data_IF_505591309751
#
_entry.id   IF_505591309751
#
_cell.length_a   1.000
_cell.length_b   1.000
_cell.length_c   1.000
_cell.angle_alpha   90.00
_cell.angle_beta   90.00
_cell.angle_gamma   90.00
#
_symmetry.space_group_name_H-M   'P 1'
#
loop_
_entity.id
_entity.type
_entity.pdbx_description
1 polymer ?
#
# COMPACT_ATOMS: atom_id res chain seq x y z
N UNK A 1 -22.36 23.66 -4.00
CA UNK A 1 -21.13 23.92 -2.82
C UNK A 1 -21.83 23.88 -1.83
N UNK A 2 -21.69 22.62 -0.72
CA UNK A 2 -22.10 22.51 0.55
C UNK A 2 -20.35 22.16 1.35
N UNK A 3 -20.62 22.90 2.15
CA UNK A 3 -19.66 23.19 3.39
C UNK A 3 -19.39 21.91 3.64
N UNK A 4 -18.18 21.35 3.13
CA UNK A 4 -17.64 20.41 3.79
C UNK A 4 -16.71 20.89 4.17
N UNK A 5 -17.28 21.44 5.40
CA UNK A 5 -16.10 22.00 6.49
C UNK A 5 -15.13 21.12 7.23
N UNK A 6 -15.59 19.50 7.40
CA UNK A 6 -14.45 18.56 8.06
C UNK A 6 -14.96 17.64 7.02
N UNK A 7 -14.08 16.53 7.11
CA UNK A 7 -14.33 15.38 6.86
C UNK A 7 -13.29 14.26 7.52
N UNK A 8 -13.70 12.98 7.79
CA UNK A 8 -13.16 11.82 8.57
C UNK A 8 -12.72 11.10 7.17
N UNK A 9 -11.45 10.84 6.77
CA UNK A 9 -11.04 9.73 5.70
C UNK A 9 -10.24 8.93 6.28
N UNK A 10 -10.70 7.37 5.46
CA UNK A 10 -9.80 6.68 6.22
C UNK A 10 -9.77 5.03 5.48
N UNK A 11 -9.64 4.37 5.88
CA UNK A 11 -9.81 3.18 5.52
C UNK A 11 -9.19 1.98 6.19
N UNK A 12 -10.13 0.87 6.47
CA UNK A 12 -9.78 -0.33 7.36
C UNK A 12 -9.56 -1.81 6.32
N UNK A 13 -9.36 -2.69 6.65
CA UNK A 13 -9.42 -3.88 6.04
C UNK A 13 -9.03 -4.78 7.63
N UNK A 14 -9.88 -5.83 7.11
CA UNK A 14 -9.68 -7.09 8.23
C UNK A 14 -9.64 -8.23 7.42
N UNK A 15 -8.49 -8.86 6.57
CA UNK A 15 -8.17 -10.09 6.20
C UNK A 15 -8.24 -10.82 6.90
N UNK A 16 -7.73 -11.33 7.86
CA UNK A 16 -7.91 -12.37 8.87
C UNK A 16 -9.14 -13.13 9.18
N UNK A 17 -9.90 -11.85 9.11
CA UNK A 17 -11.52 -12.47 9.53
C UNK A 17 -12.57 -12.37 7.72
N UNK A 18 -12.15 -12.84 7.01
CA UNK A 18 -12.62 -13.03 5.65
C UNK A 18 -13.46 -13.93 5.49
N UNK A 19 -14.97 -14.19 5.06
CA UNK A 19 -15.28 -15.70 5.47
C UNK A 19 -15.42 -16.17 3.76
N UNK A 20 -15.04 -17.73 4.16
CA UNK A 20 -15.40 -18.49 3.29
C UNK A 20 -16.79 -18.41 2.40
N UNK A 21 -16.79 -18.35 1.17
CA UNK A 21 -18.33 -18.58 0.69
C UNK A 21 -18.81 -19.86 0.55
N UNK A 22 -19.79 -20.33 0.64
CA UNK A 22 -20.70 -21.48 0.29
C UNK A 22 -21.72 -21.38 -0.94
N UNK A 23 -20.99 -21.29 -2.25
CA UNK A 23 -22.26 -20.66 -3.15
C UNK A 23 -23.23 -21.65 -3.78
N UNK A 24 -24.45 -21.14 -3.72
CA UNK A 24 -25.91 -21.53 -4.03
C UNK A 24 -26.55 -21.98 -2.79
N UNK A 25 -26.12 -21.72 -1.65
CA UNK A 25 -26.34 -22.65 -0.62
C UNK A 25 -27.60 -22.18 -0.01
N UNK A 26 -28.08 -21.17 -0.52
CA UNK A 26 -29.33 -20.68 0.25
C UNK A 26 -30.46 -21.18 -0.63
N UNK A 27 -30.19 -21.60 -2.27
CA UNK A 27 -31.05 -22.72 -3.02
C UNK A 27 -30.72 -23.93 -2.58
N UNK A 28 -29.95 -24.58 -1.49
CA UNK A 28 -29.98 -25.83 -1.15
C UNK A 28 -28.62 -26.42 -1.96
N UNK A 29 -28.40 -27.55 -1.34
CA UNK A 29 -27.30 -28.58 -2.39
C UNK A 29 -27.89 -29.49 -2.53
N UNK A 30 -28.11 -30.32 -3.68
CA UNK A 30 -28.44 -32.02 -3.74
C UNK A 30 -27.09 -33.02 -3.79
N UNK A 31 -27.59 -34.06 -4.20
CA UNK A 31 -26.54 -35.01 -3.97
C UNK A 31 -25.33 -34.48 -4.97
N UNK A 32 -24.23 -34.79 -4.03
CA UNK A 32 -22.63 -34.42 -4.96
C UNK A 32 -21.99 -33.53 -4.17
N UNK A 33 -20.71 -33.35 -4.31
CA UNK A 33 -20.10 -32.08 -3.49
C UNK A 33 -20.40 -31.06 -3.80
N UNK A 34 -19.78 -29.98 -2.78
CA UNK A 34 -19.42 -28.92 -2.86
C UNK A 34 -18.36 -27.66 -2.72
N UNK A 35 -18.29 -26.27 -3.16
CA UNK A 35 -17.04 -25.60 -3.19
C UNK A 35 -17.09 -24.70 -2.14
N UNK A 36 -16.28 -24.73 -1.09
CA UNK A 36 -15.74 -23.46 -0.45
C UNK A 36 -15.02 -22.42 -1.26
N UNK A 37 -15.72 -21.48 -1.18
CA UNK A 37 -14.72 -19.99 -1.91
C UNK A 37 -14.15 -19.67 -0.91
N UNK A 38 -13.24 -19.22 -0.62
CA UNK A 38 -12.49 -18.28 -0.08
C UNK A 38 -12.44 -16.58 -0.58
N UNK A 39 -13.33 -15.89 0.54
CA UNK A 39 -13.75 -14.81 -0.01
C UNK A 39 -12.73 -13.51 -0.15
N UNK A 40 -11.31 -14.15 0.71
CA UNK A 40 -10.01 -13.16 0.65
C UNK A 40 -9.57 -12.70 -0.80
N UNK A 41 -9.65 -14.22 -1.17
CA UNK A 41 -9.17 -14.21 -3.03
C UNK A 41 -9.83 -13.64 -3.66
N UNK A 42 -11.56 -14.62 -3.71
CA UNK A 42 -12.39 -13.90 -4.77
C UNK A 42 -12.85 -12.43 -4.78
N UNK A 43 -12.63 -12.05 -3.43
CA UNK A 43 -13.10 -10.10 -3.51
C UNK A 43 -12.24 -9.35 -4.12
N UNK A 44 -10.52 -9.63 -3.03
CA UNK A 44 -9.97 -9.05 -3.11
C UNK A 44 -8.06 -9.47 -3.62
N UNK A 45 -7.97 -10.51 -3.99
CA UNK A 45 -6.89 -10.68 -4.56
C UNK A 45 -6.96 -11.72 -5.92
N UNK A 46 -8.22 -11.89 -7.09
CA UNK A 46 -8.20 -12.03 -7.95
C UNK A 46 -8.09 -11.37 -9.11
N UNK A 47 -7.45 -11.40 -10.12
CA UNK A 47 -8.10 -10.84 -11.78
C UNK A 47 -8.97 -11.48 -12.06
N UNK A 48 -10.23 -10.40 -12.09
CA UNK A 48 -11.25 -11.07 -12.93
C UNK A 48 -11.72 -11.20 -13.92
N UNK A 49 -10.90 -10.33 -15.06
CA UNK A 49 -10.80 -10.09 -16.29
C UNK A 49 -10.07 -11.52 -17.04
N UNK A 50 -8.66 -11.60 -16.43
CA UNK A 50 -7.84 -12.91 -17.23
C UNK A 50 -7.98 -14.21 -16.25
N UNK A 51 -8.57 -14.08 -15.01
CA UNK A 51 -8.69 -15.56 -14.13
C UNK A 51 -7.94 -16.19 -13.43
N UNK A 52 -7.04 -15.43 -12.79
CA UNK A 52 -5.95 -15.64 -11.59
C UNK A 52 -5.66 -15.01 -10.94
N UNK A 53 -4.51 -14.97 -9.65
CA UNK A 53 -4.44 -14.42 -8.90
C UNK A 53 -3.63 -13.43 -9.01
N UNK A 54 -3.49 -12.18 -8.71
CA UNK A 54 -3.06 -10.74 -8.91
C UNK A 54 -1.60 -10.99 -8.98
N UNK A 55 -1.12 -11.46 -8.24
CA UNK A 55 0.26 -11.99 -8.39
C UNK A 55 0.93 -12.38 -9.72
N UNK A 56 0.17 -13.30 -10.40
CA UNK A 56 0.74 -13.45 -11.84
C UNK A 56 0.44 -12.01 -12.85
N UNK A 57 -0.11 -10.96 -12.30
CA UNK A 57 0.40 -9.77 -13.09
C UNK A 57 1.61 -9.20 -12.67
N UNK A 58 2.01 -8.93 -11.70
CA UNK A 58 3.68 -9.15 -11.17
C UNK A 58 4.63 -9.60 -12.15
N UNK A 59 4.25 -11.40 -11.68
CA UNK A 59 5.39 -11.96 -12.45
C UNK A 59 5.03 -11.59 -14.08
N UNK A 60 3.72 -11.21 -14.46
CA UNK A 60 3.93 -10.31 -15.67
C UNK A 60 4.64 -9.72 -16.15
N UNK A 61 4.80 -8.50 -15.37
CA UNK A 61 5.25 -7.19 -15.18
C UNK A 61 6.84 -6.92 -15.12
N UNK A 62 7.12 -8.26 -14.32
CA UNK A 62 8.54 -8.55 -13.92
C UNK A 62 9.25 -8.66 -14.93
N UNK A 63 8.62 -10.15 -15.98
CA UNK A 63 8.92 -10.58 -17.20
C UNK A 63 8.89 -9.57 -18.18
N UNK A 64 8.13 -8.88 -18.22
CA UNK A 64 8.28 -7.86 -19.83
C UNK A 64 9.22 -6.54 -19.88
N UNK A 65 9.21 -6.34 -18.31
CA UNK A 65 10.06 -5.37 -17.57
C UNK A 65 11.27 -5.86 -17.70
N UNK A 66 11.89 -7.11 -17.66
CA UNK A 66 13.54 -7.49 -17.17
C UNK A 66 13.48 -7.12 -16.04
N UNK A 67 12.28 -7.44 -14.51
CA UNK A 67 12.94 -7.04 -13.75
C UNK A 67 13.19 -8.66 -12.88
N UNK A 68 14.77 -8.81 -12.67
CA UNK A 68 15.08 -10.05 -12.38
C UNK A 68 14.41 -10.51 -10.91
N UNK A 69 14.51 -12.04 -10.23
CA UNK A 69 14.28 -12.44 -8.90
C UNK A 69 14.94 -11.65 -7.80
N UNK A 70 16.09 -11.82 -8.60
CA UNK A 70 17.12 -10.60 -8.19
C UNK A 70 17.38 -9.67 -7.46
N UNK A 71 16.46 -8.48 -8.27
CA UNK A 71 16.05 -6.98 -8.55
C UNK A 71 14.91 -7.78 -7.05
N UNK A 72 13.92 -8.18 -7.45
CA UNK A 72 12.98 -8.05 -6.54
C UNK A 72 13.49 -8.62 -4.90
N UNK A 73 14.08 -9.25 -4.88
CA UNK A 73 14.44 -9.91 -3.58
C UNK A 73 15.26 -8.74 -2.90
N UNK A 74 16.20 -8.34 -3.33
CA UNK A 74 16.96 -7.10 -2.96
C UNK A 74 15.95 -6.05 -2.61
N UNK A 75 14.84 -5.40 -3.51
CA UNK A 75 14.25 -4.49 -2.74
C UNK A 75 13.37 -4.94 -2.01
N UNK A 76 12.98 -5.78 -1.76
CA UNK A 76 12.32 -6.66 -0.69
C UNK A 76 13.13 -6.54 0.63
N UNK A 77 14.75 -6.87 0.51
CA UNK A 77 15.66 -6.85 1.76
C UNK A 77 15.32 -5.56 1.99
N UNK A 78 15.79 -4.47 1.40
CA UNK A 78 15.85 -3.11 1.14
C UNK A 78 14.59 -2.26 2.42
N UNK A 79 13.64 -3.22 1.73
CA UNK A 79 12.47 -2.09 2.46
C UNK A 79 11.70 -2.60 4.04
N UNK A 80 12.63 -3.92 3.75
CA UNK A 80 12.70 -4.55 5.29
C UNK A 80 13.50 -3.59 6.29
N UNK A 81 15.11 -3.70 6.11
CA UNK A 81 16.12 -2.81 6.56
C UNK A 81 15.44 -1.52 6.98
N UNK A 82 14.68 -0.68 5.36
CA UNK A 82 14.83 0.42 6.10
C UNK A 82 13.12 0.76 7.07
N UNK A 83 12.27 -0.28 7.24
CA UNK A 83 11.48 -0.63 8.05
C UNK A 83 11.74 -0.65 9.43
N UNK A 84 12.86 -2.00 9.36
CA UNK A 84 13.46 -2.12 11.12
C UNK A 84 14.01 -0.71 11.49
N UNK A 85 14.72 0.33 10.50
CA UNK A 85 15.66 1.51 10.81
C UNK A 85 14.77 2.57 11.51
N UNK A 86 13.56 2.58 10.86
CA UNK A 86 12.68 3.05 11.05
C UNK A 86 11.85 3.13 12.44
N UNK A 87 11.59 1.79 12.26
CA UNK A 87 10.91 1.68 14.14
C UNK A 87 12.05 1.66 14.99
N UNK A 88 13.59 1.18 15.16
CA UNK A 88 14.33 2.23 15.78
C UNK A 88 14.57 3.14 16.10
N UNK A 89 14.56 4.46 15.28
CA UNK A 89 14.34 5.13 15.36
C UNK A 89 13.36 6.36 15.89
N UNK A 90 12.29 5.71 15.88
CA UNK A 90 10.91 6.14 16.37
C UNK A 90 10.39 6.96 15.29
N UNK A 91 10.13 6.47 13.68
CA UNK A 91 9.65 7.35 12.97
C UNK A 91 8.11 7.46 12.51
N UNK A 92 7.82 6.24 13.53
CA UNK A 92 6.49 5.61 13.05
C UNK A 92 5.41 6.33 14.15
N UNK A 93 6.28 6.91 15.17
CA UNK A 93 5.56 7.44 16.57
C UNK A 93 4.36 7.88 16.33
N UNK A 94 4.42 9.60 15.25
CA UNK A 94 3.52 10.24 15.43
C UNK A 94 2.48 9.98 14.52
N UNK A 95 2.10 8.51 13.67
CA UNK A 95 1.33 7.83 13.27
C UNK A 95 1.03 7.16 13.57
N UNK A 96 1.12 6.56 14.89
CA UNK A 96 0.86 5.14 15.03
C UNK A 96 -0.25 5.61 16.43
N UNK A 97 -1.39 4.86 16.31
CA UNK A 97 -2.41 4.78 17.95
C UNK A 97 -2.27 3.01 18.43
N UNK A 98 -1.87 3.08 19.87
CA UNK A 98 -1.92 1.68 20.13
C UNK A 98 -3.24 1.45 20.51
N UNK A 99 -3.70 0.18 19.86
CA UNK A 99 -4.32 -0.64 20.20
C UNK A 99 -5.02 -1.79 21.18
N UNK A 100 -5.06 -1.26 22.56
CA UNK A 100 -5.34 -2.43 23.44
C UNK A 100 -6.35 -3.85 23.15
N UNK A 101 -5.46 -4.45 22.70
CA UNK A 101 -6.19 -6.27 22.74
C UNK A 101 -6.63 -6.70 24.02
N UNK A 102 -7.98 -7.12 24.11
CA UNK A 102 -8.45 -7.62 25.65
C UNK A 102 -7.93 -9.08 25.65
N UNK A 103 -7.52 -9.27 26.75
CA UNK A 103 -6.61 -10.78 27.43
C UNK A 103 -7.85 -11.72 27.78
N UNK A 104 -8.16 -12.77 27.59
CA UNK A 104 -9.26 -13.69 28.53
C UNK A 104 -8.42 -13.69 30.02
N UNK A 105 -7.23 -13.70 29.98
CA UNK A 105 -6.95 -13.38 31.71
C UNK A 105 -6.07 -12.43 31.75
N UNK A 106 -5.92 -11.73 32.63
CA UNK A 106 -4.83 -10.48 33.12
C UNK A 106 -4.83 -9.42 32.22
N UNK A 107 -4.02 -8.32 32.09
CA UNK A 107 -4.46 -7.01 31.46
C UNK A 107 -4.17 -7.44 29.95
N UNK A 108 -4.56 -6.30 29.35
CA UNK A 108 -4.77 -5.94 27.74
C UNK A 108 -3.36 -5.77 27.58
N UNK A 109 -3.00 -6.43 26.25
CA UNK A 109 -1.62 -6.37 25.67
C UNK A 109 -1.82 -4.78 25.12
N UNK A 110 -0.88 -3.90 24.96
CA UNK A 110 -1.43 -2.35 23.72
C UNK A 110 -0.55 -3.06 22.82
N UNK A 111 -0.87 -3.11 21.76
CA UNK A 111 -0.46 -3.56 20.21
C UNK A 111 -0.24 -1.72 19.80
N UNK A 112 1.08 -1.71 19.43
CA UNK A 112 2.23 -0.41 18.98
C UNK A 112 2.79 -0.16 18.23
N UNK A 113 3.31 -1.44 17.82
CA UNK A 113 4.07 -1.77 17.04
C UNK A 113 4.24 -3.04 15.62
N UNK A 114 4.07 -2.57 14.42
CA UNK A 114 3.70 -3.63 12.84
C UNK A 114 5.09 -4.79 13.66
N UNK A 115 4.41 -6.23 13.34
CA UNK A 115 4.63 -6.96 13.40
C UNK A 115 5.88 -7.27 12.20
N UNK A 116 5.34 -7.27 10.96
CA UNK A 116 6.24 -8.34 9.66
C UNK A 116 7.16 -7.97 9.47
N UNK A 117 7.76 -6.55 9.64
CA UNK A 117 9.37 -6.63 9.63
C UNK A 117 10.15 -7.28 10.45
N UNK A 118 9.38 -7.70 11.56
CA UNK A 118 10.21 -8.39 12.97
C UNK A 118 10.35 -10.18 11.84
N UNK A 119 9.74 -10.60 11.14
CA UNK A 119 9.52 -12.11 10.67
C UNK A 119 10.26 -12.97 9.62
N UNK A 120 11.27 -11.36 9.01
CA UNK A 120 12.34 -11.77 7.96
C UNK A 120 13.54 -12.48 8.22
N UNK A 121 13.04 -13.88 7.31
CA UNK A 121 14.56 -14.09 7.57
C UNK A 121 15.11 -14.29 6.53
N UNK A 122 16.22 -13.12 6.21
CA UNK A 122 17.41 -12.83 5.17
C UNK A 122 18.00 -13.65 4.78
N UNK A 123 18.08 -14.81 4.93
CA UNK A 123 19.30 -15.78 4.75
C UNK A 123 18.13 -16.76 3.73
N UNK A 124 16.93 -16.93 4.20
CA UNK A 124 15.85 -17.69 3.72
C UNK A 124 15.25 -17.07 2.28
N UNK A 125 15.47 -15.85 1.78
CA UNK A 125 15.02 -15.20 0.29
C UNK A 125 15.81 -15.75 -0.67
N UNK A 126 16.70 -15.94 -1.07
CA UNK A 126 16.91 -16.58 -2.28
C UNK A 126 16.53 -17.80 -2.50
N UNK A 127 16.13 -18.95 -1.64
CA UNK A 127 15.49 -20.45 -1.37
C UNK A 127 14.47 -20.11 -1.37
N UNK A 128 13.27 -19.37 -1.45
CA UNK A 128 12.13 -19.05 -1.74
C UNK A 128 11.07 -19.75 -3.11
N UNK A 129 10.51 -20.47 -3.08
CA UNK A 129 9.67 -20.88 -4.28
C UNK A 129 8.48 -19.59 -4.82
N UNK A 130 8.96 -19.18 -6.28
CA UNK A 130 7.56 -18.97 -6.69
C UNK A 130 6.33 -19.64 -6.24
N UNK A 131 5.35 -18.19 -5.74
CA UNK A 131 3.76 -18.88 -5.14
C UNK A 131 2.78 -18.65 -6.43
N UNK A 132 3.36 -17.72 -7.54
CA UNK A 132 1.70 -17.64 -8.74
C UNK A 132 2.39 -18.17 -9.56
N UNK A 133 3.07 -18.82 -10.58
CA UNK A 133 3.59 -19.73 -11.62
C UNK A 133 4.91 -20.31 -11.40
N UNK A 134 4.69 -21.64 -11.78
CA UNK A 134 6.25 -21.99 -11.69
C UNK A 134 7.36 -21.80 -11.96
N UNK A 135 7.47 -20.74 -13.54
CA UNK A 135 8.08 -19.75 -14.04
C UNK A 135 8.11 -17.85 -13.59
N UNK A 136 7.28 -18.04 -12.48
CA UNK A 136 7.37 -16.44 -12.09
C UNK A 136 8.90 -16.29 -11.00
N UNK A 137 8.60 -14.88 -10.48
CA UNK A 137 9.44 -14.69 -9.96
C UNK A 137 9.01 -14.46 -8.69
N UNK A 138 8.06 -14.03 -8.32
CA UNK A 138 7.14 -13.46 -7.17
C UNK A 138 7.20 -14.49 -6.26
N UNK A 139 7.89 -13.93 -5.25
CA UNK A 139 7.69 -15.10 -3.61
C UNK A 139 6.83 -14.52 -2.20
N UNK A 140 6.79 -15.47 -1.32
CA UNK A 140 6.48 -14.72 0.07
C UNK A 140 7.62 -13.31 0.35
N UNK A 141 8.29 -13.29 0.35
CA UNK A 141 9.31 -12.40 0.83
C UNK A 141 9.44 -10.98 -0.10
N UNK A 142 9.24 -10.64 -1.23
CA UNK A 142 9.13 -10.17 -2.36
C UNK A 142 7.42 -9.61 -2.87
N UNK A 143 6.49 -10.03 -2.37
CA UNK A 143 4.56 -9.76 -2.38
C UNK A 143 4.52 -9.01 -0.88
N UNK A 144 3.89 -8.51 -0.86
CA UNK A 144 3.44 -7.59 0.20
C UNK A 144 2.23 -8.62 1.13
N UNK A 145 2.53 -8.71 2.52
CA UNK A 145 1.81 -9.68 3.33
C UNK A 145 0.60 -9.76 3.55
N UNK A 146 -0.44 -10.29 3.70
CA UNK A 146 -1.69 -10.24 4.08
C UNK A 146 -2.03 -9.85 6.33
N UNK A 147 -2.52 -8.56 6.08
CA UNK A 147 -2.50 -8.03 7.34
C UNK A 147 -4.00 -7.18 7.48
N UNK A 148 -4.36 -7.73 8.69
CA UNK A 148 -5.32 -6.57 9.16
C UNK A 148 -4.82 -5.00 9.35
N UNK A 149 -5.68 -3.91 9.60
CA UNK A 149 -5.25 -2.26 9.36
C UNK A 149 -6.13 -1.54 9.47
N UNK A 150 -5.89 -0.23 9.88
CA UNK A 150 -6.73 1.06 9.79
C UNK A 150 -5.87 2.21 9.67
N UNK A 151 -6.69 2.90 9.11
CA UNK A 151 -5.71 4.39 8.57
C UNK A 151 -6.51 5.96 8.98
N UNK A 152 -6.92 6.70 9.12
CA UNK A 152 -7.46 7.40 9.33
C UNK A 152 -6.73 9.10 8.93
N UNK A 153 -7.52 9.87 8.46
CA UNK A 153 -6.78 11.72 8.24
C UNK A 153 -7.92 12.53 8.24
N UNK A 154 -8.14 13.42 8.97
CA UNK A 154 -9.04 14.28 9.08
C UNK A 154 -8.96 15.75 7.86
N UNK A 155 -9.40 15.87 7.12
CA UNK A 155 -9.77 16.58 6.47
C UNK A 155 -10.81 17.63 6.54
N UNK A 156 -10.00 19.33 6.06
CA UNK A 156 -10.77 20.29 6.02
C UNK A 156 -10.66 21.20 5.27
N UNK A 157 -11.53 22.51 4.85
CA UNK A 157 -10.92 23.56 4.57
C UNK A 157 -10.39 24.18 5.33
N UNK A 158 -9.27 25.23 4.33
CA UNK A 158 -8.54 26.48 5.14
C UNK A 158 -9.45 26.74 6.22
N UNK A 159 -10.44 27.40 5.50
CA UNK A 159 -11.38 28.42 6.42
C UNK A 159 -11.97 28.17 7.71
N UNK A 160 -11.97 26.59 7.67
CA UNK A 160 -12.26 25.37 9.00
C UNK A 160 -11.24 25.77 9.58
N UNK A 161 -9.92 25.69 8.62
CA UNK A 161 -8.60 25.15 9.59
C UNK A 161 -8.44 26.51 10.67
N UNK A 162 -8.53 27.77 10.04
CA UNK A 162 -8.58 29.11 10.51
C UNK A 162 -9.42 29.52 12.18
N UNK A 163 -10.81 29.00 11.38
CA UNK A 163 -11.99 29.56 12.07
C UNK A 163 -11.78 28.36 13.80
N UNK A 164 -11.29 26.91 13.73
CA UNK A 164 -10.93 26.43 14.68
C UNK A 164 -9.35 26.61 15.28
N UNK A 165 -9.06 27.49 14.76
CA UNK A 165 -7.27 27.76 15.22
C UNK A 165 -6.37 26.52 15.10
N UNK A 166 -6.79 25.63 14.32
CA UNK A 166 -6.02 24.08 13.83
C UNK A 166 -4.73 24.32 12.65
N UNK A 167 -3.72 24.07 13.03
CA UNK A 167 -2.51 24.17 12.41
C UNK A 167 -2.34 23.13 11.29
N UNK A 168 -2.48 22.92 9.82
CA UNK A 168 -2.63 21.64 9.42
C UNK A 168 -1.24 20.97 9.16
N UNK A 169 -1.15 19.72 9.27
CA UNK A 169 -0.16 18.99 8.92
C UNK A 169 0.58 19.33 7.32
N UNK A 170 -0.51 19.17 6.80
CA UNK A 170 -0.40 19.06 5.30
C UNK A 170 -1.54 20.08 4.31
N UNK A 171 -1.16 20.36 3.13
CA UNK A 171 -2.08 21.01 2.43
C UNK A 171 -2.02 19.73 1.13
N UNK A 172 -3.18 19.64 0.83
CA UNK A 172 -3.69 18.63 -0.62
C UNK A 172 -3.26 19.69 -1.59
N UNK A 173 -1.95 19.75 -2.54
CA UNK A 173 -2.08 20.41 -4.07
C UNK A 173 -2.57 19.87 -5.23
N UNK A 174 -3.09 18.06 -5.43
CA UNK A 174 -3.54 17.82 -6.47
C UNK A 174 -3.85 16.33 -6.81
N UNK A 175 -4.46 16.10 -6.95
CA UNK A 175 -4.74 14.40 -7.12
C UNK A 175 -5.38 13.76 -8.69
N UNK A 176 -5.27 12.74 -8.88
CA UNK A 176 -5.75 12.10 -10.02
C UNK A 176 -5.72 10.58 -10.12
N UNK A 177 -6.67 9.93 -10.51
CA UNK A 177 -6.84 8.68 -11.00
C UNK A 177 -6.46 8.40 -12.48
N UNK A 178 -6.03 6.87 -12.87
CA UNK A 178 -5.52 6.52 -14.05
C UNK A 178 -6.02 4.96 -14.02
N UNK A 179 -6.45 4.50 -15.12
CA UNK A 179 -6.99 2.91 -15.53
C UNK A 179 -6.03 2.75 -16.89
N UNK A 180 -5.48 1.65 -16.83
CA UNK A 180 -5.14 0.77 -17.85
C UNK A 180 -5.46 -0.66 -18.71
N UNK A 181 -5.36 -1.58 -19.18
CA UNK A 181 -5.16 -3.27 -19.20
C UNK A 181 -5.56 -3.26 -17.80
N UNK A 182 -6.16 -4.01 -17.23
CA UNK A 182 -6.13 -5.41 -15.88
C UNK A 182 -4.56 -5.59 -15.56
N UNK A 183 -4.55 -6.69 -16.65
CA UNK A 183 -3.06 -6.98 -16.23
C UNK A 183 -2.03 -6.11 -16.11
N UNK A 184 -1.88 -4.81 -16.76
CA UNK A 184 -1.33 -3.93 -16.04
C UNK A 184 -0.85 -3.03 -15.02
N UNK A 185 -2.34 -3.55 -14.27
CA UNK A 185 -2.85 -2.87 -12.71
C UNK A 185 -1.00 -2.23 -12.35
N UNK A 186 -0.13 -2.96 -11.98
CA UNK A 186 1.05 -2.76 -11.45
C UNK A 186 1.75 -1.54 -11.74
N UNK A 187 1.51 -1.02 -13.04
CA UNK A 187 2.17 0.18 -13.72
C UNK A 187 1.50 1.48 -13.32
N UNK A 188 -0.12 1.15 -13.21
CA UNK A 188 -1.18 2.46 -13.41
C UNK A 188 -0.19 2.84 -12.37
N UNK A 189 0.34 3.64 -11.20
CA UNK A 189 0.62 4.30 -10.18
C UNK A 189 1.57 5.64 -11.40
N UNK A 190 2.36 4.94 -12.67
CA UNK A 190 2.92 5.87 -13.25
C UNK A 190 2.16 6.60 -14.39
N UNK A 191 1.32 6.09 -14.38
CA UNK A 191 -0.33 6.96 -15.42
C UNK A 191 -0.88 7.67 -14.27
N UNK A 192 -1.13 7.32 -12.88
CA UNK A 192 -2.22 8.78 -12.07
C UNK A 192 -1.00 10.04 -11.38
N UNK A 193 0.37 9.23 -11.61
CA UNK A 193 1.73 10.25 -10.62
C UNK A 193 1.50 11.71 -11.52
N UNK A 194 1.68 11.63 -12.51
CA UNK A 194 2.49 12.68 -13.72
C UNK A 194 0.71 13.62 -13.12
N UNK A 195 -0.35 12.75 -13.77
CA UNK A 195 -1.63 13.20 -13.65
C UNK A 195 -2.03 14.20 -12.10
N UNK A 196 -1.16 13.63 -11.36
CA UNK A 196 -1.73 14.32 -9.97
C UNK A 196 -0.67 15.54 -9.92
N UNK A 197 0.41 15.19 -10.23
CA UNK A 197 1.57 16.29 -10.36
C UNK A 197 1.36 17.52 -11.05
N UNK A 198 0.68 17.51 -12.70
CA UNK A 198 0.27 18.16 -13.37
C UNK A 198 -1.17 19.30 -13.18
N UNK A 199 -1.87 18.44 -12.22
CA UNK A 199 -3.24 18.67 -11.56
C UNK A 199 -3.03 19.90 -10.14
N UNK A 200 -1.56 19.55 -9.50
CA UNK A 200 -1.15 20.43 -8.91
C UNK A 200 -0.43 21.50 -9.15
N UNK A 201 -0.41 21.57 -10.42
CA UNK A 201 0.08 22.68 -10.91
C UNK A 201 2.16 22.97 -10.78
N UNK A 202 2.48 21.62 -10.70
CA UNK A 202 4.08 21.69 -9.84
C UNK A 202 4.47 20.58 -11.00
N UNK A 203 5.89 21.10 -10.85
CA UNK A 203 7.08 20.26 -12.06
C UNK A 203 7.51 18.63 -11.04
N UNK A 204 7.60 17.44 -11.22
CA UNK A 204 8.35 16.59 -11.08
C UNK A 204 9.42 16.80 -10.06
N UNK A 205 10.16 17.79 -10.92
CA UNK A 205 11.30 17.97 -9.72
C UNK A 205 11.66 19.06 -8.69
N UNK A 206 10.66 19.19 -8.34
CA UNK A 206 9.67 20.01 -7.33
C UNK A 206 9.35 18.66 -5.83
N UNK A 207 9.00 18.07 -6.14
CA UNK A 207 9.11 16.82 -5.68
C UNK A 207 9.96 16.21 -4.99
N UNK A 208 10.32 15.99 -3.64
CA UNK A 208 11.04 15.88 -2.60
C UNK A 208 10.79 14.00 -2.12
N UNK A 209 9.85 13.58 -1.79
CA UNK A 209 9.76 12.14 -1.35
C UNK A 209 8.34 11.70 -2.22
N UNK A 210 8.31 10.53 -2.75
CA UNK A 210 7.48 9.69 -2.88
C UNK A 210 6.92 8.23 -1.79
N UNK A 211 5.80 8.26 -1.82
CA UNK A 211 5.22 6.94 -1.45
C UNK A 211 4.35 6.22 -1.87
N UNK A 212 4.89 4.99 -2.79
CA UNK A 212 4.46 4.10 -3.45
C UNK A 212 4.16 3.06 -3.26
N UNK A 213 2.96 2.60 -2.77
CA UNK A 213 1.87 1.08 -2.04
C UNK A 213 3.05 0.23 -2.86
N UNK A 214 3.81 -0.64 -2.38
CA UNK A 214 4.35 -2.07 -2.38
C UNK A 214 3.51 -2.84 -2.68
N UNK A 215 2.69 -3.40 -3.51
CA UNK A 215 1.84 -4.17 -3.55
C UNK A 215 2.50 -5.60 -3.53
N UNK A 216 3.27 -5.73 -4.73
CA UNK A 216 4.59 -6.27 -4.99
C UNK A 216 6.21 -5.55 -5.04
N UNK A 217 7.42 -6.05 -4.68
CA UNK A 217 8.57 -5.40 -5.41
C UNK A 217 8.28 -5.28 -7.21
N UNK A 218 7.65 -6.08 -7.37
CA UNK A 218 8.05 -5.88 -8.86
C UNK A 218 7.09 -4.78 -9.33
N UNK A 219 6.05 -4.18 -8.07
CA UNK A 219 5.31 -2.50 -8.57
C UNK A 219 6.13 -2.10 -8.46
N UNK A 220 6.65 -1.69 -7.19
CA UNK A 220 7.52 -0.58 -6.90
C UNK A 220 8.65 -0.29 -7.76
N UNK A 221 9.41 -1.49 -7.88
CA UNK A 221 10.83 -1.33 -8.98
C UNK A 221 9.81 -0.81 -10.73
N UNK A 222 8.82 -1.62 -10.96
CA UNK A 222 8.45 -0.80 -12.03
C UNK A 222 8.04 0.39 -12.11
N UNK A 223 7.51 0.95 -11.09
CA UNK A 223 7.29 2.47 -10.95
C UNK A 223 8.03 3.48 -11.15
N UNK A 224 9.25 3.38 -10.46
CA UNK A 224 10.02 3.99 -10.05
C UNK A 224 11.16 3.97 -11.49
N UNK A 225 11.42 2.44 -12.47
CA UNK A 225 11.72 2.46 -13.47
C UNK A 225 11.23 3.72 -14.59
N UNK A 226 9.94 3.52 -14.93
CA UNK A 226 9.25 3.96 -15.62
C UNK A 226 8.97 5.56 -15.70
N UNK A 227 8.90 6.25 -13.97
CA UNK A 227 8.87 7.41 -13.39
C UNK A 227 10.11 8.47 -13.44
N UNK A 228 11.53 7.32 -13.83
CA UNK A 228 12.83 7.54 -13.31
C UNK A 228 12.63 8.58 -12.06
N UNK A 229 12.52 7.83 -10.95
CA UNK A 229 12.05 8.29 -9.70
C UNK A 229 13.59 7.93 -8.76
N UNK A 230 14.62 8.56 -7.98
CA UNK A 230 15.49 8.18 -7.30
C UNK A 230 14.75 7.71 -6.13
N UNK A 231 15.68 6.01 -5.71
CA UNK A 231 15.15 4.95 -5.03
C UNK A 231 15.21 5.60 -3.79
N UNK A 232 16.21 6.48 -3.35
CA UNK A 232 16.67 7.04 -2.06
C UNK A 232 15.17 8.31 -1.16
N UNK A 233 14.31 8.58 -2.11
CA UNK A 233 13.28 9.22 -2.20
C UNK A 233 11.85 8.76 -2.61
N UNK A 234 11.98 7.31 -2.45
CA UNK A 234 11.02 6.24 -2.49
C UNK A 234 10.89 5.37 -1.39
N UNK A 235 9.50 5.29 -0.17
CA UNK A 235 9.45 4.40 0.61
C UNK A 235 10.58 4.78 1.40
N UNK A 236 11.11 5.57 2.12
CA UNK A 236 12.20 5.71 2.74
C UNK A 236 12.18 5.07 4.12
N UNK A 237 10.90 5.53 4.94
CA UNK A 237 10.68 4.65 6.04
C UNK A 237 10.32 2.86 5.51
N UNK A 238 10.74 2.33 4.30
CA UNK A 238 10.38 0.91 4.02
C UNK A 238 8.40 1.25 3.22
N UNK A 239 8.15 -0.38 2.92
CA UNK A 239 6.52 0.12 2.69
C UNK A 239 6.02 -1.29 2.96
N UNK A 240 5.06 -1.82 2.54
CA UNK A 240 3.80 -2.69 1.86
C UNK A 240 4.89 -3.97 2.21
N UNK A 241 5.69 -4.38 1.88
CA UNK A 241 6.18 -5.19 1.74
C UNK A 241 6.96 -5.76 3.05
N UNK A 242 6.88 -4.99 3.89
CA UNK A 242 7.49 -5.07 4.95
C UNK A 242 6.82 -4.81 5.99
N UNK A 243 5.71 -3.91 6.08
CA UNK A 243 4.60 -3.30 7.05
C UNK A 243 3.54 -3.89 6.82
N UNK A 244 3.03 -4.66 5.21
CA UNK A 244 1.88 -4.99 5.24
C UNK A 244 1.29 -4.32 4.54
N UNK A 245 0.07 -4.75 3.72
CA UNK A 245 -0.75 -4.29 2.54
C UNK A 245 -2.24 -4.39 3.01
N UNK A 246 -2.81 -4.06 4.37
CA UNK A 246 -4.38 -4.36 4.43
C UNK A 246 -4.91 -3.31 3.21
N UNK A 247 -5.38 -4.03 2.43
CA UNK A 247 -6.45 -3.43 0.94
C UNK A 247 -6.62 -2.12 1.29
N UNK A 248 -7.79 -2.13 2.35
CA UNK A 248 -8.81 -1.01 2.13
C UNK A 248 -7.94 0.47 3.35
N UNK A 249 -6.66 -0.09 3.70
CA UNK A 249 -6.29 1.11 4.68
C UNK A 249 -5.37 1.55 4.08
N UNK A 250 -4.59 0.82 3.12
CA UNK A 250 -3.36 1.36 2.37
C UNK A 250 -3.03 2.64 1.73
N UNK A 251 -4.48 3.27 1.22
CA UNK A 251 -4.61 4.28 0.34
C UNK A 251 -4.49 5.45 1.82
N UNK A 252 -4.70 5.71 2.57
CA UNK A 252 -5.15 6.56 3.63
C UNK A 252 -3.50 5.97 4.91
N UNK A 253 -3.06 5.22 4.49
CA UNK A 253 -1.69 4.48 5.19
C UNK A 253 -0.80 5.30 4.62
N UNK A 254 -0.21 5.17 3.55
CA UNK A 254 0.73 5.65 2.32
C UNK A 254 0.97 7.30 2.59
N UNK A 255 -0.62 7.98 2.77
CA UNK A 255 -0.77 9.31 3.12
C UNK A 255 -0.37 9.85 4.70
N UNK A 256 -0.59 9.39 5.19
CA UNK A 256 -0.45 9.47 6.61
C UNK A 256 1.45 9.11 6.90
N UNK A 257 2.01 8.26 6.55
CA UNK A 257 3.78 7.94 6.35
C UNK A 257 4.06 9.03 5.20
N UNK A 258 3.62 9.27 4.22
CA UNK A 258 4.52 10.28 3.49
C UNK A 258 4.41 11.50 4.43
N UNK A 259 3.44 11.83 4.64
CA UNK A 259 3.52 13.47 5.83
C UNK A 259 4.05 13.33 7.29
N UNK A 260 4.89 12.32 8.10
CA UNK A 260 5.65 12.13 8.27
C UNK A 260 6.80 12.46 7.66
N UNK A 261 7.19 11.67 6.79
CA UNK A 261 8.19 11.88 5.65
C UNK A 261 9.12 12.78 5.67
N UNK A 262 7.56 13.74 4.97
CA UNK A 262 8.22 14.69 4.65
C UNK A 262 8.36 15.88 5.96
N UNK A 263 7.77 15.65 7.36
CA UNK A 263 8.29 16.63 8.47
C UNK A 263 9.69 15.78 8.90
N UNK A 264 9.97 14.76 8.54
CA UNK A 264 11.31 14.05 9.57
C UNK A 264 12.39 14.43 8.20
N UNK A 265 12.22 14.36 7.33
CA UNK A 265 13.47 14.78 6.40
C UNK A 265 13.39 16.41 5.45
N UNK A 266 12.45 17.16 6.26
CA UNK A 266 12.72 18.59 5.88
C UNK A 266 12.16 18.47 4.39
N UNK A 267 11.43 17.68 3.89
CA UNK A 267 10.97 17.92 2.42
C UNK A 267 9.62 18.72 2.58
N UNK A 268 8.99 19.62 1.26
CA UNK A 268 8.31 20.32 1.40
C UNK A 268 6.85 19.35 0.29
N UNK A 269 7.46 18.90 -0.61
CA UNK A 269 6.25 18.06 -1.44
C UNK A 269 6.62 16.94 -1.41
N UNK A 270 5.12 16.13 -1.00
CA UNK A 270 5.59 14.74 -1.53
C UNK A 270 4.17 13.73 -2.23
N UNK A 271 4.41 12.92 -3.33
CA UNK A 271 3.77 12.29 -4.08
C UNK A 271 3.02 10.74 -3.62
N UNK A 272 1.89 10.21 -2.91
CA UNK A 272 1.89 9.09 -2.68
C UNK A 272 0.93 8.21 -3.68
N UNK A 273 1.16 7.35 -4.16
CA UNK A 273 0.65 6.73 -5.30
C UNK A 273 0.11 5.12 -4.80
N UNK A 274 -1.10 4.33 -5.46
CA UNK A 274 -1.43 3.20 -5.21
C UNK A 274 -2.09 2.78 -6.17
N UNK A 275 -1.68 1.30 -6.64
CA UNK A 275 -2.09 0.35 -8.01
C UNK A 275 -3.61 0.08 -6.91
N UNK A 276 -4.65 -0.16 -7.69
CA UNK A 276 -5.60 -1.06 -7.45
C UNK A 276 -6.18 -2.40 -8.45
N UNK A 277 -6.62 -3.04 -8.10
CA UNK A 277 -7.21 -4.27 -9.34
C UNK A 277 -8.45 -3.75 -9.89
N UNK A 278 -8.34 -4.60 -11.19
CA UNK A 278 -8.87 -3.81 -12.60
C UNK A 278 -8.22 -3.26 -13.56
N UNK A 279 -6.78 -2.82 -13.42
CA UNK A 279 -5.99 -1.82 -14.12
C UNK A 279 -5.54 -0.26 -13.39
N UNK A 280 -6.56 0.20 -12.39
CA UNK A 280 -6.61 1.13 -11.98
C UNK A 280 -5.18 1.57 -11.02
N UNK A 281 -5.19 3.10 -10.44
CA UNK A 281 -4.45 3.57 -9.62
C UNK A 281 -4.86 4.74 -9.56
N UNK A 282 -4.21 5.42 -7.53
CA UNK A 282 -4.80 6.33 -7.63
C UNK A 282 -3.40 7.77 -7.49
N UNK A 283 -3.28 8.80 -7.38
CA UNK A 283 -2.04 9.51 -6.86
C UNK A 283 -3.02 10.49 -6.25
N UNK A 284 -1.75 11.71 -4.95
CA UNK A 284 -2.40 12.46 -4.44
C UNK A 284 -0.72 13.55 -4.19
N UNK A 285 -1.06 14.53 -4.13
CA UNK A 285 0.23 15.55 -4.43
C UNK A 285 -0.12 16.22 -2.59
N UNK A 286 0.71 16.48 -1.90
CA UNK A 286 0.81 17.11 -0.63
C UNK A 286 1.69 17.81 -0.22
N UNK A 287 1.32 18.70 0.22
CA UNK A 287 2.86 20.15 0.67
C UNK A 287 2.72 20.15 2.19
N UNK A 288 3.91 19.71 2.31
CA UNK A 288 4.14 20.64 4.11
C UNK A 288 3.44 21.53 4.50
N UNK A 289 2.66 21.66 5.77
CA UNK A 289 2.03 22.94 6.39
C UNK A 289 3.40 23.82 7.16
#
# INVERSE_FOLDING_TARGET
GSEMCIRDSGGMENMSSIPYYIPKARYGYKYGNAEMVDGLVKDGLWEVYNKFPMGNCADNTAKEMNITREDQDEYAINSYKRSAAAWEAGKFADEIVPVEIPQRKGNPILFSEDEEYKNVKFEKIPALRAVFSKEGTVTAANASTINDGASAIVLMSKEKADALGIKPLAKILGFADAAQDPLWFTTAPSLAIPKAIAHAGIKKEDVDFYEINEAFSAVAIANNKELGLDPDKVNVNGGAVALGHPLGCSGARIISTLNSVLHQNDGNIGVAGICNGGGGASAIVIQKA
#
